data_IF_023585195502
#
_entry.id   IF_023585195502
#
_cell.length_a   1.000
_cell.length_b   1.000
_cell.length_c   1.000
_cell.angle_alpha   90.00
_cell.angle_beta   90.00
_cell.angle_gamma   90.00
#
_symmetry.space_group_name_H-M   'P 1'
#
loop_
_entity.id
_entity.type
_entity.pdbx_description
1 polymer ?
#
# COMPACT_ATOMS: atom_id res chain seq x y z
N UNK A 1 -15.84 -0.20 12.39
CA UNK A 1 -14.75 -0.38 12.24
C UNK A 1 -13.78 -0.07 10.83
N UNK A 2 -15.02 -1.08 10.02
CA UNK A 2 -14.08 -1.12 8.88
C UNK A 2 -14.14 -0.31 7.66
N UNK A 3 -15.53 0.72 7.80
CA UNK A 3 -15.75 1.80 7.26
C UNK A 3 -14.58 2.76 7.88
N UNK A 4 -13.86 3.16 8.67
CA UNK A 4 -13.23 4.10 9.34
C UNK A 4 -11.40 3.45 8.26
N UNK A 5 -11.29 2.02 8.71
CA UNK A 5 -10.15 1.56 7.94
C UNK A 5 -10.27 1.67 6.48
N UNK A 6 -11.72 1.44 5.66
CA UNK A 6 -11.46 1.54 3.97
C UNK A 6 -11.15 2.78 4.11
N UNK A 7 -12.01 4.23 4.54
CA UNK A 7 -11.76 5.90 4.64
C UNK A 7 -10.56 5.85 4.60
N UNK A 8 -10.17 5.75 5.69
CA UNK A 8 -8.27 6.12 6.24
C UNK A 8 -7.07 5.42 4.97
N UNK A 9 -7.24 3.98 5.21
CA UNK A 9 -6.07 3.06 3.99
C UNK A 9 -6.46 3.97 2.58
N UNK A 10 -8.07 4.27 2.21
CA UNK A 10 -8.18 4.23 0.84
C UNK A 10 -7.54 5.89 0.22
N UNK A 11 -7.99 6.83 1.81
CA UNK A 11 -7.71 7.96 1.45
C UNK A 11 -5.95 8.33 1.94
N UNK A 12 -5.13 7.72 2.55
CA UNK A 12 -3.92 7.59 3.06
C UNK A 12 -2.99 6.89 1.63
N UNK A 13 -3.85 5.68 0.68
CA UNK A 13 -2.96 5.21 -0.01
C UNK A 13 -2.97 6.35 -1.38
N UNK A 14 -4.28 7.09 -1.55
CA UNK A 14 -4.41 8.03 -2.75
C UNK A 14 -3.26 9.57 -2.38
N UNK A 15 -3.06 9.76 -1.39
CA UNK A 15 -2.03 10.80 -0.83
C UNK A 15 -0.77 10.71 -1.10
N UNK A 16 -0.71 8.93 -0.90
CA UNK A 16 0.85 8.58 -0.75
C UNK A 16 0.95 8.69 -2.18
N UNK A 17 0.26 8.06 -3.50
CA UNK A 17 0.54 8.17 -4.83
C UNK A 17 0.69 9.74 -5.44
N UNK A 18 0.14 10.24 -4.89
CA UNK A 18 -0.44 12.03 -5.34
C UNK A 18 1.17 12.64 -5.04
N UNK A 19 1.59 12.68 -3.56
CA UNK A 19 2.71 13.45 -2.85
C UNK A 19 3.95 12.45 -3.59
N UNK A 20 4.34 11.23 -3.45
CA UNK A 20 5.36 10.70 -3.70
C UNK A 20 5.96 10.58 -4.63
N UNK A 21 5.37 11.11 -6.27
CA UNK A 21 6.26 11.65 -7.38
C UNK A 21 6.78 13.10 -7.33
N UNK A 22 6.54 13.62 -6.07
CA UNK A 22 6.36 15.31 -5.79
C UNK A 22 7.20 15.69 -4.83
N UNK A 23 7.44 14.16 -4.10
CA UNK A 23 8.48 14.88 -3.29
C UNK A 23 10.46 14.56 -4.07
N UNK A 24 10.32 13.94 -4.70
CA UNK A 24 11.68 13.78 -5.17
C UNK A 24 12.05 14.78 -6.90
N UNK A 25 12.91 14.74 -7.47
CA UNK A 25 13.14 16.04 -8.16
C UNK A 25 12.39 15.24 -9.71
N UNK A 26 12.10 16.25 -10.41
CA UNK A 26 11.42 15.95 -11.65
C UNK A 26 11.83 15.26 -12.47
N UNK A 27 13.15 15.03 -12.86
CA UNK A 27 13.78 13.84 -13.56
C UNK A 27 13.58 12.28 -13.40
N UNK A 28 13.25 12.02 -11.95
CA UNK A 28 12.85 10.82 -10.76
C UNK A 28 11.71 10.72 -10.80
N UNK A 29 10.82 11.99 -10.82
CA UNK A 29 9.22 11.71 -10.68
C UNK A 29 8.89 10.57 -11.12
N UNK A 30 9.06 9.81 -12.65
CA UNK A 30 8.12 9.31 -12.80
C UNK A 30 8.26 7.88 -12.17
N UNK A 31 10.24 7.47 -12.21
CA UNK A 31 10.41 6.10 -11.22
C UNK A 31 9.68 5.88 -10.19
N UNK A 32 9.61 7.03 -8.81
CA UNK A 32 9.00 7.12 -7.94
C UNK A 32 7.81 6.97 -8.07
N UNK A 33 6.92 7.70 -8.69
CA UNK A 33 5.77 6.98 -8.89
C UNK A 33 5.58 5.63 -9.52
N UNK A 34 5.97 4.74 -10.20
CA UNK A 34 6.36 3.74 -10.54
C UNK A 34 6.54 2.74 -9.25
N UNK A 35 7.70 3.11 -8.45
CA UNK A 35 7.95 2.56 -6.96
C UNK A 35 6.96 2.63 -6.12
N UNK A 36 6.42 3.96 -6.12
CA UNK A 36 5.08 4.00 -5.24
C UNK A 36 3.76 2.93 -5.45
N UNK A 37 3.65 2.80 -6.58
CA UNK A 37 2.71 1.49 -7.59
C UNK A 37 2.68 -0.10 -7.11
N UNK A 38 4.15 -0.02 -6.96
CA UNK A 38 4.78 -1.42 -6.88
C UNK A 38 4.82 -1.40 -5.03
N UNK A 39 4.65 -0.69 -4.13
CA UNK A 39 5.12 -0.94 -2.53
C UNK A 39 3.47 -1.13 -2.52
N UNK A 40 2.25 -0.68 -3.13
CA UNK A 40 0.72 -0.35 -3.08
C UNK A 40 0.84 -1.75 -3.18
N UNK A 41 0.79 -2.33 -4.10
CA UNK A 41 0.32 -4.36 -4.75
C UNK A 41 0.98 -5.15 -3.50
N UNK A 42 2.49 -4.77 -3.12
CA UNK A 42 3.28 -5.67 -2.71
C UNK A 42 2.27 -5.46 -1.09
N UNK A 43 2.80 -4.49 -0.47
CA UNK A 43 1.65 -4.22 0.76
C UNK A 43 0.22 -5.32 0.65
N UNK A 44 -1.01 -5.35 -0.26
CA UNK A 44 -1.85 -6.07 -0.66
C UNK A 44 -1.02 -7.44 -0.70
N UNK A 45 -0.41 -7.88 -1.55
CA UNK A 45 0.16 -9.10 -1.65
C UNK A 45 0.36 -9.84 0.17
N UNK A 46 1.09 -8.93 0.43
CA UNK A 46 1.80 -9.07 1.54
C UNK A 46 0.69 -9.30 2.96
N UNK A 47 -0.12 -8.54 2.91
CA UNK A 47 -1.30 -8.66 3.62
C UNK A 47 -2.35 -9.98 3.34
N UNK A 48 -2.91 -10.10 2.14
CA UNK A 48 -3.14 -11.67 1.88
C UNK A 48 -2.35 -13.15 2.30
N UNK A 49 -1.11 -12.78 2.20
CA UNK A 49 -0.16 -13.96 2.60
C UNK A 49 -0.03 -14.31 3.97
N UNK A 50 -0.20 -12.60 4.61
CA UNK A 50 -0.50 -12.59 6.39
C UNK A 50 -1.49 -13.26 6.96
N UNK A 51 -2.82 -13.13 6.07
CA UNK A 51 -3.68 -13.70 6.31
C UNK A 51 -3.73 -15.25 6.38
N UNK A 52 -3.41 -15.83 5.25
CA UNK A 52 -2.99 -17.60 5.11
C UNK A 52 -1.97 -17.74 6.60
N UNK A 53 -1.13 -16.92 6.91
CA UNK A 53 -0.49 -17.15 8.06
C UNK A 53 -1.04 -17.19 9.37
N UNK A 54 -1.65 -16.29 9.76
CA UNK A 54 -2.51 -16.20 10.75
C UNK A 54 -3.88 -17.71 10.79
N UNK A 55 -4.63 -17.54 9.18
CA UNK A 55 -5.10 -18.71 9.78
C UNK A 55 -4.77 -20.72 9.64
N UNK A 56 -3.24 -20.21 9.40
CA UNK A 56 -2.50 -21.71 9.54
C UNK A 56 -1.97 -21.85 10.87
N UNK A 57 -1.71 -20.69 12.14
CA UNK A 57 -1.46 -20.36 13.24
C UNK A 57 -2.91 -20.76 13.86
N UNK A 58 -3.52 -20.04 13.69
CA UNK A 58 -5.33 -20.56 14.66
C UNK A 58 -5.50 -21.95 14.57
N UNK A 59 -5.34 -22.46 13.09
CA UNK A 59 -5.95 -23.84 13.21
C UNK A 59 -5.17 -24.78 13.73
N UNK A 60 -3.37 -24.92 14.41
CA UNK A 60 -2.78 -25.23 14.68
C UNK A 60 -3.25 -25.29 16.39
#
# INVERSE_FOLDING_TARGET
>A
MAILMSISSGYLSGLAMMYAPRVVEPSKSRIAGMMAGFFLIFGIVCGLSFTILITALVEH
#
